data_IF_529511767592
#
_entry.id   IF_529511767592
#
_cell.length_a   1.000
_cell.length_b   1.000
_cell.length_c   1.000
_cell.angle_alpha   90.00
_cell.angle_beta   90.00
_cell.angle_gamma   90.00
#
_symmetry.space_group_name_H-M   'P 1'
#
loop_
_entity.id
_entity.type
_entity.pdbx_description
1 polymer ?
#
# COMPACT_ATOMS: atom_id res chain seq x y z
N UNK A 1 24.67 5.88 16.64
CA UNK A 1 24.07 4.57 16.24
C UNK A 1 23.14 5.16 17.74
N UNK A 2 21.86 5.99 16.92
CA UNK A 2 20.52 6.16 17.74
C UNK A 2 19.05 5.81 16.97
N UNK A 3 18.64 4.86 16.71
CA UNK A 3 17.72 5.08 16.27
C UNK A 3 16.59 6.04 16.76
N UNK A 4 16.36 6.66 15.19
CA UNK A 4 15.01 7.42 15.50
C UNK A 4 13.34 6.84 15.84
N UNK A 5 13.45 6.32 16.70
CA UNK A 5 12.48 5.68 17.37
C UNK A 5 10.76 6.55 17.29
N UNK A 6 10.41 7.02 16.05
CA UNK A 6 9.45 7.62 16.14
C UNK A 6 8.08 6.92 16.70
N UNK A 7 8.37 6.37 17.95
CA UNK A 7 7.13 6.06 18.57
C UNK A 7 5.46 7.16 18.71
N UNK A 8 5.23 6.95 17.27
CA UNK A 8 4.14 7.62 17.66
C UNK A 8 2.86 7.30 17.83
N UNK A 9 2.57 7.00 19.41
CA UNK A 9 1.52 6.09 20.12
C UNK A 9 0.49 7.65 20.21
N UNK A 10 -0.29 7.65 19.18
CA UNK A 10 -1.36 9.13 18.86
C UNK A 10 -2.75 7.88 19.22
N UNK A 11 -2.73 7.84 20.55
CA UNK A 11 -4.41 7.44 20.72
C UNK A 11 -5.54 8.73 20.53
N UNK A 12 -5.51 9.52 19.45
CA UNK A 12 -6.56 10.23 18.63
C UNK A 12 -7.30 9.47 17.75
N UNK A 13 -8.90 9.53 18.00
CA UNK A 13 -9.98 9.11 17.47
C UNK A 13 -9.20 9.19 16.09
N UNK A 14 -8.96 8.08 15.45
CA UNK A 14 -8.12 7.41 14.15
C UNK A 14 -9.12 7.95 12.94
N UNK A 15 -8.93 8.98 12.36
CA UNK A 15 -9.69 9.65 11.35
C UNK A 15 -8.96 8.68 9.87
N UNK A 16 -10.29 7.74 9.65
CA UNK A 16 -9.43 6.91 8.57
C UNK A 16 -9.60 7.31 7.00
N UNK A 17 -8.72 7.99 6.09
CA UNK A 17 -9.22 8.76 5.07
C UNK A 17 -8.97 7.91 4.06
N UNK A 18 -10.04 7.15 2.53
CA UNK A 18 -9.48 6.38 1.83
C UNK A 18 -8.64 6.94 1.14
N UNK A 19 -7.72 5.86 -0.01
CA UNK A 19 -6.92 6.18 -0.48
C UNK A 19 -7.39 5.26 -1.33
N UNK A 20 -7.19 5.52 -2.88
CA UNK A 20 -7.22 4.93 -3.86
C UNK A 20 -5.95 4.88 -5.01
N UNK A 21 -5.46 3.48 -4.84
CA UNK A 21 -3.70 3.37 -5.78
C UNK A 21 -3.88 3.08 -7.18
N UNK A 22 -3.58 3.91 -8.01
CA UNK A 22 -3.55 3.43 -9.40
C UNK A 22 -2.55 3.86 -10.07
N UNK A 23 -1.85 3.02 -11.00
CA UNK A 23 -0.72 3.19 -12.02
C UNK A 23 -1.30 2.27 -13.54
N UNK A 24 -0.62 3.16 -14.04
CA UNK A 24 -0.23 2.74 -15.77
C UNK A 24 0.46 1.97 -15.97
N UNK A 25 0.72 0.45 -16.14
CA UNK A 25 1.61 -0.54 -16.33
C UNK A 25 1.56 -1.11 -17.65
N UNK A 26 2.47 -0.96 -18.73
CA UNK A 26 3.12 -1.62 -20.06
C UNK A 26 3.48 -2.94 -20.04
N UNK A 27 3.44 -4.16 -20.94
CA UNK A 27 4.14 -5.63 -21.00
C UNK A 27 3.22 -5.83 -19.86
N UNK A 28 2.29 -6.10 -18.72
CA UNK A 28 2.01 -7.35 -18.16
C UNK A 28 1.97 -8.60 -18.72
N UNK A 29 2.03 -9.55 -18.48
CA UNK A 29 1.79 -10.86 -18.76
C UNK A 29 0.92 -11.48 -18.11
N UNK A 30 0.22 -12.29 -18.98
CA UNK A 30 -1.11 -13.05 -18.02
C UNK A 30 -1.08 -13.32 -16.79
N UNK A 31 -0.09 -14.23 -16.13
CA UNK A 31 0.25 -14.34 -14.50
C UNK A 31 0.93 -13.31 -13.62
N UNK A 32 1.28 -11.91 -14.63
CA UNK A 32 2.17 -10.63 -13.59
C UNK A 32 0.50 -10.10 -13.26
N UNK A 33 0.80 -9.63 -11.83
CA UNK A 33 0.15 -8.89 -11.06
C UNK A 33 0.83 -7.48 -10.11
N UNK A 34 0.63 -6.34 -10.04
CA UNK A 34 0.25 -5.06 -9.60
C UNK A 34 0.41 -5.57 -7.72
N UNK A 35 1.45 -5.01 -7.22
CA UNK A 35 1.44 -5.06 -5.48
C UNK A 35 1.86 -3.77 -5.19
N UNK A 36 0.95 -3.35 -4.17
CA UNK A 36 1.44 -2.57 -3.48
C UNK A 36 1.79 -2.54 -2.29
N UNK A 37 3.15 -1.86 -1.56
CA UNK A 37 3.62 -1.81 -0.44
C UNK A 37 4.20 -0.47 0.01
N UNK A 38 4.07 -0.14 1.41
CA UNK A 38 4.47 1.22 1.98
C UNK A 38 5.06 1.09 3.46
N UNK A 39 5.09 2.20 3.62
CA UNK A 39 5.45 2.58 5.65
C UNK A 39 4.23 2.31 6.07
N UNK A 40 3.14 2.63 6.26
CA UNK A 40 1.81 1.84 6.93
C UNK A 40 2.22 0.59 7.06
N UNK A 41 1.29 0.30 8.10
CA UNK A 41 1.16 -1.32 8.52
C UNK A 41 0.32 -1.81 7.77
N UNK A 42 -1.00 -1.11 7.03
CA UNK A 42 -1.90 -1.20 6.61
C UNK A 42 -1.07 -1.75 5.11
N UNK A 43 -0.04 -1.04 4.41
CA UNK A 43 0.09 -1.60 3.38
C UNK A 43 2.18 -1.91 3.42
N UNK A 44 2.02 -3.06 4.56
CA UNK A 44 2.93 -4.56 5.07
C UNK A 44 4.18 -3.68 5.23
N UNK A 45 4.62 -2.70 5.73
CA UNK A 45 6.15 -2.25 6.02
C UNK A 45 6.32 -1.89 5.20
N UNK A 46 6.93 -1.98 4.12
CA UNK A 46 7.71 -1.90 3.20
C UNK A 46 7.98 -3.52 2.94
N UNK A 47 7.53 -4.47 3.58
CA UNK A 47 7.73 -6.16 3.13
C UNK A 47 6.82 -6.58 1.89
N UNK A 48 7.70 -6.74 0.92
CA UNK A 48 6.97 -7.58 -0.16
C UNK A 48 5.88 -8.38 0.03
N UNK A 49 6.33 -9.36 0.57
CA UNK A 49 5.51 -10.55 1.15
C UNK A 49 4.25 -10.52 2.07
N UNK A 50 4.12 -9.10 2.35
CA UNK A 50 2.80 -8.32 3.09
C UNK A 50 1.76 -7.38 1.93
N UNK A 51 2.87 -7.18 0.85
CA UNK A 51 2.11 -5.96 -0.25
C UNK A 51 0.79 -6.60 -0.29
N UNK A 52 -0.01 -5.44 -0.55
CA UNK A 52 -1.50 -5.05 -1.51
C UNK A 52 -1.75 -5.87 -2.79
N UNK A 53 -2.17 -6.55 -2.83
CA UNK A 53 -2.71 -6.54 -4.27
C UNK A 53 -3.70 -5.23 -4.98
N UNK A 54 -2.71 -5.27 -5.79
CA UNK A 54 -4.04 -3.97 -7.05
C UNK A 54 -4.68 -4.54 -7.98
N UNK A 55 -6.18 -4.36 -8.01
CA UNK A 55 -7.04 -5.17 -8.73
C UNK A 55 -7.00 -4.46 -10.19
N UNK A 56 -7.11 -4.76 -11.29
CA UNK A 56 -7.88 -3.96 -12.10
C UNK A 56 -8.79 -3.04 -12.12
N UNK A 57 -8.99 -2.01 -12.54
CA UNK A 57 -9.73 -1.06 -12.05
C UNK A 57 -11.13 -1.85 -13.24
N UNK A 58 -12.15 -2.18 -12.48
CA UNK A 58 -13.44 -2.59 -13.32
C UNK A 58 -13.99 -1.19 -13.62
N UNK A 59 -13.93 -1.39 -15.09
CA UNK A 59 -14.45 -0.26 -16.00
C UNK A 59 -15.18 0.89 -15.40
N UNK A 60 -14.55 1.71 -15.10
CA UNK A 60 -15.20 3.16 -14.79
C UNK A 60 -15.74 3.65 -15.95
N UNK A 61 -17.38 3.68 -16.01
CA UNK A 61 -18.31 4.16 -16.54
C UNK A 61 -17.90 5.46 -17.38
#
# INVERSE_FOLDING_TARGET
>A
MDSVECKEMMAGNQVTTRVCFAVDVEDLGPSDFVLVTGSPVSLGQWDPLKAMTLTQDADRP
#
